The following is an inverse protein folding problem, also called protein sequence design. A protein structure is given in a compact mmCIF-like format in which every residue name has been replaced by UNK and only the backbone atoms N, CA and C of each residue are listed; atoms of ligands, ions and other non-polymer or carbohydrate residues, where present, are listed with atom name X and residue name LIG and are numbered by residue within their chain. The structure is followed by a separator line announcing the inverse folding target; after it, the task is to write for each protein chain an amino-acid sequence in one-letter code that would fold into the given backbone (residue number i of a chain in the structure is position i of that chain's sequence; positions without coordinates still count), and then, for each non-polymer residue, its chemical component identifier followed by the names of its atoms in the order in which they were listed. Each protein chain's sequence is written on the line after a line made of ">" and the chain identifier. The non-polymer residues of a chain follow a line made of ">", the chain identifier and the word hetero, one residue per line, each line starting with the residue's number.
data_IF_037339956954
#
_entry.id   IF_037339956954
#
_cell.length_a   1.000
_cell.length_b   1.000
_cell.length_c   1.000
_cell.angle_alpha   90.00
_cell.angle_beta   90.00
_cell.angle_gamma   90.00
#
_symmetry.space_group_name_H-M   'P 1'
#
loop_
_entity.id
_entity.type
_entity.pdbx_description
1 polymer ?
#
# COMPACT_ATOMS: atom_id res chain seq x y z
N UNK A 1 -3.51 -13.78 -3.40
CA UNK A 1 -3.64 -12.33 -2.99
C UNK A 1 -3.04 -12.20 -1.96
N UNK A 2 -1.98 -10.94 -1.18
CA UNK A 2 -1.52 -10.73 -0.57
C UNK A 2 -2.59 -10.00 0.65
N UNK A 3 -2.57 -10.07 1.61
CA UNK A 3 -3.12 -10.20 3.08
C UNK A 3 -2.79 -8.49 3.24
N UNK A 4 -3.96 -7.37 3.95
CA UNK A 4 -3.38 -6.22 4.27
C UNK A 4 -1.66 -6.65 6.00
N UNK A 5 -1.80 -7.39 6.26
CA UNK A 5 -1.10 -8.10 7.33
C UNK A 5 0.56 -8.42 6.63
N UNK A 6 0.15 -9.37 5.73
CA UNK A 6 1.06 -9.73 5.09
C UNK A 6 2.11 -8.98 4.70
N UNK A 7 1.10 -7.92 3.68
CA UNK A 7 2.26 -6.74 2.70
C UNK A 7 2.73 -5.85 3.91
N UNK A 8 1.72 -5.37 5.15
CA UNK A 8 2.77 -4.94 6.54
C UNK A 8 4.18 -5.12 7.14
N UNK A 9 4.24 -6.60 7.10
CA UNK A 9 5.36 -7.11 7.63
C UNK A 9 6.24 -7.80 6.68
N UNK A 10 5.65 -7.79 5.59
CA UNK A 10 7.09 -7.85 4.59
C UNK A 10 7.56 -6.36 3.98
N UNK A 11 7.09 -5.22 3.84
CA UNK A 11 7.01 -4.47 4.11
C UNK A 11 8.13 -3.30 4.97
N UNK A 12 7.92 -3.80 6.14
CA UNK A 12 8.17 -3.15 7.29
C UNK A 12 9.69 -4.26 7.18
N UNK A 13 9.81 -5.07 7.24
CA UNK A 13 11.34 -6.23 7.29
C UNK A 13 11.98 -5.46 5.84
N UNK A 14 11.93 -4.94 4.95
CA UNK A 14 11.91 -4.90 3.09
C UNK A 14 12.22 -5.99 2.55
N UNK A 15 11.36 -6.95 3.16
CA UNK A 15 10.93 -8.48 2.34
C UNK A 15 10.03 -8.44 1.07
N UNK A 16 9.91 -7.30 0.45
CA UNK A 16 8.63 -7.42 -0.77
C UNK A 16 9.42 -7.73 -1.90
N UNK A 17 8.98 -8.81 -2.45
CA UNK A 17 9.71 -8.69 -3.70
C UNK A 17 9.39 -7.92 -4.92
N UNK A 18 10.52 -8.14 -5.80
CA UNK A 18 9.44 -6.96 -7.32
C UNK A 18 8.41 -7.75 -7.77
N UNK A 19 8.51 -9.32 -7.79
CA UNK A 19 7.13 -10.06 -8.28
C UNK A 19 6.12 -9.45 -7.36
N UNK A 20 6.00 -9.43 -6.21
CA UNK A 20 4.92 -9.35 -5.35
C UNK A 20 4.98 -7.40 -6.06
N UNK A 21 5.56 -6.93 -5.73
CA UNK A 21 5.61 -5.50 -5.86
C UNK A 21 4.25 -5.45 -7.60
N UNK A 22 4.68 -6.13 -8.82
CA UNK A 22 4.56 -6.56 -9.84
C UNK A 22 2.77 -6.74 -9.76
N UNK A 23 2.66 -7.75 -8.90
CA UNK A 23 1.01 -8.18 -8.67
C UNK A 23 0.60 -7.42 -8.58
N UNK A 24 0.45 -6.37 -7.05
CA UNK A 24 -0.01 -5.76 -6.44
C UNK A 24 -0.27 -4.70 -7.32
N UNK A 25 0.61 -4.41 -8.20
CA UNK A 25 0.05 -3.33 -9.32
C UNK A 25 -0.95 -3.84 -10.26
N UNK A 26 -1.16 -5.11 -10.87
CA UNK A 26 -1.83 -5.38 -11.81
C UNK A 26 -3.67 -6.00 -11.20
N UNK A 27 -3.61 -5.77 -9.76
CA UNK A 27 -4.51 -6.10 -8.47
C UNK A 27 -5.10 -4.60 -8.31
N UNK A 28 -4.48 -3.97 -8.18
CA UNK A 28 -4.72 -2.60 -7.18
C UNK A 28 -5.38 -2.62 -5.89
N UNK A 29 -5.47 -3.94 -5.33
CA UNK A 29 -5.92 -4.22 -3.99
C UNK A 29 -5.36 -5.16 -3.21
N UNK A 30 -6.03 -5.21 -1.79
CA UNK A 30 -5.42 -6.14 -1.02
C UNK A 30 -6.95 -6.79 -0.14
N UNK A 31 -5.99 -8.15 0.15
CA UNK A 31 -7.45 -8.78 0.84
C UNK A 31 -7.38 -8.50 2.51
N UNK A 32 -8.37 -7.97 2.89
CA UNK A 32 -8.88 -7.60 4.20
C UNK A 32 -8.62 -8.24 5.55
N UNK A 33 -7.77 -7.83 6.50
CA UNK A 33 -8.18 -9.15 7.86
C UNK A 33 -9.21 -8.16 8.84
N UNK A 34 -9.39 -9.35 9.77
CA UNK A 34 -10.17 -8.51 10.81
C UNK A 34 -9.44 -7.15 11.33
N UNK A 35 -8.01 -7.02 11.33
CA UNK A 35 -7.25 -6.03 12.10
C UNK A 35 -7.00 -5.25 11.39
N UNK A 36 -7.17 -5.25 10.01
CA UNK A 36 -6.80 -4.36 9.39
C UNK A 36 -7.47 -4.14 7.40
N UNK A 37 -7.89 -2.94 7.19
CA UNK A 37 -8.10 -2.38 6.22
C UNK A 37 -7.52 -2.06 4.77
N UNK A 38 -7.55 -2.06 3.29
CA UNK A 38 -7.28 -1.07 2.63
C UNK A 38 -8.15 -0.42 1.99
N UNK A 39 -7.49 0.88 2.01
CA UNK A 39 -8.78 2.07 1.35
C UNK A 39 -7.77 2.29 0.29
N UNK A 40 -8.66 2.56 -0.90
CA UNK A 40 -8.21 3.36 -2.29
C UNK A 40 -8.12 4.49 -1.40
N UNK A 41 -7.09 5.79 -1.87
CA UNK A 41 -7.03 7.44 -1.76
C UNK A 41 -6.86 7.83 -2.81
N UNK A 42 -6.29 7.23 -4.19
CA UNK A 42 -6.02 8.28 -5.12
C UNK A 42 -5.57 6.88 -6.06
N UNK A 43 -6.16 7.01 -7.59
CA UNK A 43 -5.98 6.03 -8.70
C UNK A 43 -5.59 6.79 -9.79
N UNK A 44 -4.37 7.03 -10.40
CA UNK A 44 -4.36 7.33 -12.01
C UNK A 44 -3.35 6.61 -13.14
N UNK A 45 -2.99 7.04 -13.90
CA UNK A 45 -2.26 6.34 -14.95
C UNK A 45 -1.04 6.71 -14.22
N UNK A 46 -0.12 5.44 -14.17
CA UNK A 46 0.77 5.41 -13.77
C UNK A 46 1.07 5.32 -12.22
N UNK A 47 -0.10 5.63 -11.23
CA UNK A 47 0.20 5.00 -9.69
C UNK A 47 -0.68 4.87 -8.77
N UNK A 48 -0.69 4.66 -7.97
CA UNK A 48 -2.09 4.07 -6.83
C UNK A 48 -1.42 4.68 -5.79
N UNK A 49 -1.72 5.81 -5.35
CA UNK A 49 -2.63 5.98 -3.07
C UNK A 49 -3.00 5.26 -2.56
N UNK A 50 -2.53 4.41 -1.90
CA UNK A 50 -3.56 3.74 -1.16
C UNK A 50 -3.12 4.04 0.05
N UNK A 51 -4.56 3.68 1.27
CA UNK A 51 -4.25 3.45 3.14
C UNK A 51 -4.58 2.05 3.18
N UNK A 52 -3.44 1.97 4.48
CA UNK A 52 -3.81 0.96 5.49
C UNK A 52 -3.70 1.12 6.64
N UNK A 53 -5.18 0.91 7.11
CA UNK A 53 -5.73 1.16 8.06
C UNK A 53 -5.47 0.11 9.07
N UNK A 54 -4.51 -0.14 10.85
CA UNK A 54 -4.75 -1.09 11.20
C UNK A 54 -5.45 -0.80 12.82
N UNK A 55 -6.46 -1.27 12.99
CA UNK A 55 -7.56 -1.34 13.65
C UNK A 55 -6.37 -1.92 15.53
N UNK A 56 -5.72 -2.45 15.45
CA UNK A 56 -5.25 -2.76 16.89
C UNK A 56 -4.28 -1.77 16.90
N UNK A 57 -3.42 -0.76 15.92
CA UNK A 57 -2.69 -0.05 15.99
C UNK A 57 -3.11 1.33 16.51
N UNK A 58 -4.43 1.56 15.78
CA UNK A 58 -4.96 2.80 15.22
C UNK A 58 -3.81 3.31 14.65
N UNK A 59 -3.24 2.84 13.74
CA UNK A 59 -2.82 3.94 12.91
C UNK A 59 -3.03 3.35 11.53
N UNK A 60 -3.07 4.83 10.70
CA UNK A 60 -3.05 4.66 9.24
C UNK A 60 -1.96 4.87 8.77
N UNK A 61 -1.31 3.97 7.84
CA UNK A 61 0.05 3.84 6.64
C UNK A 61 -0.68 4.65 5.28
N UNK A 62 0.26 5.84 4.53
CA UNK A 62 -0.38 5.88 3.13
C UNK A 62 0.90 5.04 2.33
N UNK A 63 0.51 4.65 1.20
CA UNK A 63 1.72 3.92 0.45
C UNK A 63 1.00 4.77 -0.88
N UNK A 64 2.24 5.02 -1.51
CA UNK A 64 2.70 5.10 -2.85
C UNK A 64 3.06 4.06 -3.61
N UNK A 65 1.89 3.44 -4.75
CA UNK A 65 2.89 2.29 -5.76
C UNK A 65 2.82 3.01 -6.94
N UNK A 66 4.19 2.59 -7.58
CA UNK A 66 3.90 2.68 -8.97
C UNK A 66 3.32 1.52 -9.34
N UNK A 67 2.53 1.88 -11.14
CA UNK A 67 1.96 0.77 -11.89
C UNK A 67 2.78 0.49 -12.97
N UNK A 68 2.09 -0.24 -13.97
CA UNK A 68 2.69 -0.93 -15.15
C UNK A 68 3.73 0.48 -16.07
N UNK A 69 3.12 1.23 -16.56
CA UNK A 69 3.22 2.40 -17.02
C UNK A 69 4.80 2.51 -17.22
N UNK A 70 5.21 2.78 -16.16
CA UNK A 70 6.63 3.13 -15.17
C UNK A 70 7.66 2.23 -15.16
N UNK A 71 7.55 1.24 -15.65
CA UNK A 71 7.98 -0.01 -15.31
C UNK A 71 8.99 -0.11 -14.24
N UNK A 72 8.30 0.40 -13.28
CA UNK A 72 8.96 0.24 -11.84
C UNK A 72 8.30 0.03 -10.87
N UNK A 73 8.40 -1.11 -10.70
CA UNK A 73 7.22 -1.92 -9.50
C UNK A 73 7.82 -1.96 -8.11
N UNK A 74 7.62 -0.72 -8.05
CA UNK A 74 8.26 -0.32 -6.45
C UNK A 74 6.77 0.40 -5.25
N UNK A 75 7.30 -0.08 -3.97
CA UNK A 75 5.87 0.71 -2.86
C UNK A 75 6.78 1.79 -2.39
N UNK A 76 6.21 2.55 -1.71
CA UNK A 76 7.14 3.73 -0.84
C UNK A 76 5.93 4.13 0.04
N UNK A 77 6.27 4.19 1.49
CA UNK A 77 5.74 4.49 2.48
C UNK A 77 5.79 6.22 2.14
N UNK A 78 4.26 6.99 2.56
CA UNK A 78 4.44 8.38 2.33
C UNK A 78 4.43 8.92 3.67
N UNK A 79 5.47 8.97 4.75
CA UNK A 79 5.94 9.73 5.55
C UNK A 79 5.13 11.43 5.55
N UNK A 80 3.97 11.38 5.59
CA UNK A 80 3.38 12.71 6.01
C UNK A 80 3.63 13.56 7.05
N UNK A 81 3.78 14.48 7.33
CA UNK A 81 4.16 15.44 8.14
C UNK A 81 3.14 16.51 8.23
N UNK A 82 1.91 16.60 7.77
CA UNK A 82 0.98 17.42 8.46
C UNK A 82 -0.54 17.49 8.52
N UNK A 83 -1.12 17.68 9.36
CA UNK A 83 -2.35 17.15 9.83
C UNK A 83 -3.16 18.06 8.34
N UNK A 84 -4.34 17.13 7.82
CA UNK A 84 -5.07 17.58 7.00
C UNK A 84 -6.23 18.07 7.76
N UNK A 85 -6.39 19.15 8.06
CA UNK A 85 -7.42 19.59 8.75
C UNK A 85 -8.00 20.76 7.38
N UNK A 86 -9.03 19.85 6.77
CA UNK A 86 -9.84 20.71 6.36
C UNK A 86 -11.12 20.37 6.53
#
# INVERSE_FOLDING_TARGET
>A
MLTTNEFLDKFDKELLTFEECKKISEFLHFQNTENSTFQDVENSTGYQIFKIINFKTKKERYFLQFQSEVQEYRILELKYKYPMFL
#
